data_IF_282243438197
#
_entry.id   IF_282243438197
#
_cell.length_a   1.000
_cell.length_b   1.000
_cell.length_c   1.000
_cell.angle_alpha   90.00
_cell.angle_beta   90.00
_cell.angle_gamma   90.00
#
_symmetry.space_group_name_H-M   'P 1'
#
loop_
_entity.id
_entity.type
_entity.pdbx_description
1 polymer ?
#
# COMPACT_ATOMS: atom_id res chain seq x y z
N UNK A 1 29.16 -77.22 16.78
CA UNK A 1 29.13 -75.18 16.46
C UNK A 1 27.80 -74.86 17.16
N UNK A 2 27.93 -74.01 17.68
CA UNK A 2 26.38 -73.63 18.96
C UNK A 2 25.20 -73.18 18.12
N UNK A 3 24.51 -74.53 18.69
CA UNK A 3 23.10 -73.40 19.59
C UNK A 3 22.68 -72.18 18.97
N UNK A 4 20.91 -72.74 18.66
CA UNK A 4 20.01 -72.28 19.45
C UNK A 4 19.65 -70.94 19.54
N UNK A 5 18.27 -70.56 19.74
CA UNK A 5 16.91 -70.66 20.32
C UNK A 5 16.35 -69.50 18.86
N UNK A 6 15.31 -70.33 19.09
CA UNK A 6 13.62 -70.25 19.72
C UNK A 6 13.16 -69.27 20.06
N UNK A 7 11.73 -68.31 20.11
CA UNK A 7 10.76 -68.23 20.41
C UNK A 7 9.30 -68.07 20.29
N UNK A 8 8.95 -67.83 19.12
CA UNK A 8 7.09 -67.81 19.36
C UNK A 8 6.64 -66.42 19.78
N UNK A 9 5.16 -66.00 19.60
CA UNK A 9 4.20 -66.74 19.33
C UNK A 9 3.35 -66.22 18.82
N UNK A 10 1.70 -65.81 17.93
CA UNK A 10 0.49 -65.74 17.98
C UNK A 10 0.00 -63.72 17.45
N UNK A 11 -0.40 -63.78 16.60
CA UNK A 11 -1.97 -64.42 16.06
C UNK A 11 -2.99 -63.33 16.38
N UNK A 12 -3.75 -63.59 15.51
CA UNK A 12 -4.42 -62.49 14.46
C UNK A 12 -6.03 -62.15 14.67
N UNK A 13 -6.57 -61.04 14.11
CA UNK A 13 -7.65 -60.43 13.93
C UNK A 13 -8.61 -60.65 14.50
N UNK A 14 -9.88 -59.89 14.78
CA UNK A 14 -11.31 -59.63 14.14
C UNK A 14 -12.22 -58.94 15.21
N UNK A 15 -12.55 -58.15 13.87
CA UNK A 15 -13.64 -56.68 14.18
C UNK A 15 -14.71 -57.33 14.47
N UNK A 16 -15.92 -56.66 14.99
CA UNK A 16 -16.89 -56.45 15.94
C UNK A 16 -17.73 -54.90 15.74
N UNK A 17 -18.31 -54.68 14.86
CA UNK A 17 -19.16 -53.93 14.91
C UNK A 17 -20.85 -54.67 15.52
N UNK A 18 -21.09 -53.64 16.41
CA UNK A 18 -22.89 -53.93 16.52
C UNK A 18 -23.13 -53.02 17.25
N UNK A 19 -24.46 -51.85 16.73
CA UNK A 19 -25.28 -51.05 17.33
C UNK A 19 -26.05 -51.12 18.78
N UNK A 20 -26.32 -50.32 19.46
CA UNK A 20 -27.64 -50.02 20.10
C UNK A 20 -27.62 -48.91 21.21
N UNK A 21 -28.63 -48.16 20.89
CA UNK A 21 -29.28 -46.74 21.68
C UNK A 21 -30.07 -47.92 22.58
N UNK A 22 -30.80 -46.70 23.46
CA UNK A 22 -30.31 -45.42 24.42
C UNK A 22 -30.94 -45.59 25.75
N UNK A 23 -30.30 -45.05 26.28
CA UNK A 23 -30.71 -44.58 27.87
C UNK A 23 -30.67 -43.45 28.38
N UNK A 24 -31.83 -43.30 28.55
CA UNK A 24 -32.40 -41.66 29.10
C UNK A 24 -31.57 -41.11 30.68
N UNK A 25 -31.13 -40.46 30.67
CA UNK A 25 -31.17 -40.06 32.43
C UNK A 25 -30.85 -38.10 32.22
N UNK A 26 -31.97 -37.63 32.61
CA UNK A 26 -32.31 -36.39 33.20
C UNK A 26 -31.51 -35.53 32.79
N UNK A 27 -31.77 -34.43 32.09
CA UNK A 27 -31.49 -33.03 31.84
C UNK A 27 -31.35 -31.90 33.48
N UNK A 28 -30.16 -31.73 33.77
CA UNK A 28 -30.04 -30.31 34.66
C UNK A 28 -29.49 -29.06 33.33
N UNK A 29 -30.89 -28.63 33.24
CA UNK A 29 -30.48 -27.42 32.56
C UNK A 29 -29.84 -26.29 33.59
N UNK A 30 -28.31 -26.58 33.50
CA UNK A 30 -27.57 -25.38 33.36
C UNK A 30 -27.50 -24.41 32.18
N UNK A 31 -28.43 -22.97 32.50
CA UNK A 31 -28.86 -22.23 31.84
C UNK A 31 -27.33 -21.39 31.63
N UNK A 32 -26.79 -21.85 30.43
CA UNK A 32 -25.70 -21.51 29.60
C UNK A 32 -26.18 -20.32 29.26
N UNK A 33 -25.95 -19.19 29.15
CA UNK A 33 -26.30 -17.91 28.73
C UNK A 33 -25.55 -18.13 27.04
N UNK A 34 -26.38 -18.12 25.85
CA UNK A 34 -25.85 -18.32 24.86
C UNK A 34 -24.27 -17.20 24.85
N UNK A 35 -23.23 -18.15 25.00
CA UNK A 35 -21.85 -17.14 24.64
C UNK A 35 -22.38 -16.54 23.43
N UNK A 36 -22.60 -14.94 23.18
CA UNK A 36 -22.67 -13.60 22.97
C UNK A 36 -21.28 -14.00 22.23
N UNK A 37 -21.30 -14.20 20.66
CA UNK A 37 -20.28 -13.88 19.81
C UNK A 37 -19.72 -12.83 20.32
N UNK A 38 -18.42 -12.62 20.73
CA UNK A 38 -18.07 -11.27 20.81
C UNK A 38 -18.03 -10.61 19.45
N UNK A 39 -19.22 -8.82 20.08
CA UNK A 39 -19.27 -8.75 19.31
C UNK A 39 -17.99 -7.56 18.52
N UNK A 40 -17.88 -7.89 17.02
CA UNK A 40 -17.00 -7.52 16.97
C UNK A 40 -16.99 -5.83 17.16
N UNK A 41 -15.77 -5.16 17.83
CA UNK A 41 -16.00 -4.01 17.78
C UNK A 41 -15.93 -3.18 16.55
N UNK A 42 -16.71 -2.52 16.02
CA UNK A 42 -16.76 -1.82 14.63
C UNK A 42 -15.19 -1.52 14.72
N UNK A 43 -14.93 -1.70 13.73
CA UNK A 43 -13.18 -0.74 13.69
C UNK A 43 -13.50 0.74 13.15
N UNK A 44 -13.10 1.31 14.16
CA UNK A 44 -13.07 3.09 13.91
C UNK A 44 -12.37 3.23 12.61
N UNK A 45 -13.20 3.44 12.09
CA UNK A 45 -11.62 4.62 10.32
C UNK A 45 -11.06 5.27 11.03
N UNK A 46 -9.89 5.21 10.78
CA UNK A 46 -8.75 5.83 11.01
C UNK A 46 -9.18 7.61 10.92
N UNK A 47 -10.16 7.67 9.99
CA UNK A 47 -10.26 9.14 9.65
C UNK A 47 -12.04 8.90 9.14
N UNK A 48 -12.62 10.09 9.41
CA UNK A 48 -13.92 10.33 8.38
C UNK A 48 -13.13 11.18 7.54
N UNK A 49 -14.48 10.89 6.14
CA UNK A 49 -14.29 11.91 4.95
C UNK A 49 -15.29 13.09 4.92
N UNK A 50 -14.91 14.45 4.65
CA UNK A 50 -15.48 15.61 4.44
C UNK A 50 -15.73 16.04 2.98
N UNK A 51 -16.93 15.68 2.08
CA UNK A 51 -16.70 15.76 0.76
C UNK A 51 -16.60 17.74 0.76
N UNK A 52 -15.72 18.36 -0.08
CA UNK A 52 -16.29 19.73 -0.56
C UNK A 52 -17.53 19.77 -1.83
N UNK A 53 -18.16 20.92 -2.21
CA UNK A 53 -18.76 20.95 -2.77
C UNK A 53 -18.66 20.92 -4.32
N UNK A 54 -17.58 21.42 -4.58
CA UNK A 54 -16.76 20.81 -5.75
C UNK A 54 -15.12 21.11 -5.87
N UNK A 55 -14.41 21.25 -6.39
CA UNK A 55 -12.96 21.48 -6.00
C UNK A 55 -12.74 22.58 -5.72
N UNK A 56 -11.40 22.51 -4.96
CA UNK A 56 -11.50 24.01 -4.32
C UNK A 56 -9.75 23.87 -3.83
N UNK A 57 -9.11 25.10 -3.80
CA UNK A 57 -7.94 25.47 -3.70
C UNK A 57 -7.51 24.93 -2.24
N UNK A 58 -6.28 24.40 -2.03
CA UNK A 58 -5.65 23.88 -0.96
C UNK A 58 -5.38 25.20 0.24
N UNK A 59 -5.59 25.86 0.07
CA UNK A 59 -5.28 27.33 0.61
C UNK A 59 -6.87 27.67 1.06
N UNK A 60 -7.70 27.98 0.15
CA UNK A 60 -9.26 27.80 0.59
C UNK A 60 -9.73 26.60 1.66
N UNK A 61 -9.56 25.73 1.39
CA UNK A 61 -9.95 24.30 1.83
C UNK A 61 -9.06 24.42 3.41
N UNK A 62 -8.33 25.02 3.87
CA UNK A 62 -7.70 25.17 4.92
C UNK A 62 -8.47 25.95 5.64
N UNK A 63 -8.39 27.18 4.85
CA UNK A 63 -9.54 28.28 5.28
C UNK A 63 -11.14 27.93 6.11
N UNK A 64 -11.56 27.46 5.36
CA UNK A 64 -12.70 26.81 5.21
C UNK A 64 -12.83 25.68 6.47
N UNK A 65 -12.35 24.90 6.38
CA UNK A 65 -11.98 23.93 7.34
C UNK A 65 -11.61 24.39 9.00
N UNK A 66 -10.70 25.18 8.86
CA UNK A 66 -10.52 26.47 10.15
C UNK A 66 -11.86 26.81 10.70
N UNK A 67 -12.28 27.54 9.71
CA UNK A 67 -13.10 28.48 9.91
C UNK A 67 -14.50 27.99 10.72
N UNK A 68 -14.75 26.26 10.48
CA UNK A 68 -15.75 25.40 10.74
C UNK A 68 -15.45 25.01 11.62
N UNK A 69 -14.56 25.33 12.46
CA UNK A 69 -13.74 24.74 13.75
C UNK A 69 -13.46 23.02 13.70
N UNK A 70 -13.47 22.57 12.58
CA UNK A 70 -13.18 21.09 12.28
C UNK A 70 -11.60 20.55 12.48
N UNK A 71 -11.73 19.28 13.19
CA UNK A 71 -10.40 18.86 13.52
C UNK A 71 -9.97 18.30 12.18
N UNK A 72 -9.53 19.02 11.14
CA UNK A 72 -8.95 18.34 10.10
C UNK A 72 -7.35 17.55 10.31
N UNK A 73 -7.27 16.67 9.72
CA UNK A 73 -5.52 16.38 9.70
C UNK A 73 -4.96 16.33 7.93
N UNK A 74 -5.84 16.37 7.30
CA UNK A 74 -5.13 16.47 5.48
C UNK A 74 -6.30 16.37 4.70
N UNK A 75 -6.18 16.18 3.40
CA UNK A 75 -6.79 16.78 2.52
C UNK A 75 -7.12 15.81 1.82
N UNK A 76 -7.60 15.28 0.78
CA UNK A 76 -7.65 14.63 -0.90
C UNK A 76 -7.95 15.69 -2.06
N UNK A 77 -6.79 15.36 -2.94
CA UNK A 77 -7.61 16.35 -4.57
C UNK A 77 -7.50 14.75 -5.29
N UNK A 78 -7.66 15.21 -6.28
CA UNK A 78 -8.34 14.72 -7.37
C UNK A 78 -8.63 15.56 -8.88
N UNK A 79 -7.99 15.91 -9.54
CA UNK A 79 -7.81 16.45 -10.55
C UNK A 79 -8.13 15.57 -12.24
N UNK A 80 -8.51 16.09 -12.96
CA UNK A 80 -8.25 15.43 -14.68
C UNK A 80 -6.86 14.99 -14.40
N UNK A 81 -5.46 14.97 -13.86
CA UNK A 81 -4.16 14.95 -14.60
C UNK A 81 -3.43 14.44 -13.32
N UNK A 82 -3.84 14.44 -11.90
CA UNK A 82 -3.47 13.82 -10.54
C UNK A 82 -4.35 13.52 -9.35
N UNK A 83 -4.07 12.76 -8.55
CA UNK A 83 -4.71 12.09 -6.99
C UNK A 83 -3.64 11.83 -6.29
N UNK A 84 -4.24 12.37 -5.04
CA UNK A 84 -2.85 11.96 -4.33
C UNK A 84 -3.60 12.42 -2.49
N UNK A 85 -3.05 12.80 -1.70
CA UNK A 85 -2.91 13.56 -0.20
C UNK A 85 -2.11 14.63 0.38
N UNK A 86 -2.72 15.58 0.86
CA UNK A 86 -1.88 16.11 2.01
C UNK A 86 -2.04 15.99 3.36
N UNK A 87 -1.12 16.09 4.48
CA UNK A 87 -1.39 15.93 5.69
C UNK A 87 -1.02 17.04 6.19
N UNK A 88 -1.70 17.75 7.00
CA UNK A 88 -0.97 18.89 7.96
C UNK A 88 -0.21 18.70 8.66
N UNK A 89 0.71 17.46 9.70
CA UNK A 89 1.47 16.55 9.55
C UNK A 89 2.48 15.58 9.00
N UNK A 90 2.56 15.73 7.90
CA UNK A 90 2.86 14.89 6.86
C UNK A 90 4.46 15.96 6.82
N UNK A 91 4.76 17.18 6.95
CA UNK A 91 5.88 17.94 7.40
C UNK A 91 6.35 18.82 6.40
N UNK A 92 5.48 18.13 5.53
CA UNK A 92 5.64 19.94 4.40
C UNK A 92 4.77 20.97 4.39
N UNK A 93 4.98 22.07 4.51
CA UNK A 93 4.07 23.29 4.32
C UNK A 93 3.70 23.30 3.42
N UNK A 94 1.98 23.85 3.28
CA UNK A 94 1.39 23.97 2.07
C UNK A 94 1.93 24.17 1.19
N UNK A 95 3.07 25.57 1.12
CA UNK A 95 3.68 26.35 0.09
C UNK A 95 4.95 25.00 -0.51
N UNK A 96 5.38 24.46 0.43
CA UNK A 96 6.34 23.22 -0.11
C UNK A 96 6.07 22.42 -0.68
N UNK A 97 4.76 21.54 -0.36
CA UNK A 97 4.10 20.85 -0.68
C UNK A 97 3.79 21.26 -2.30
N UNK A 98 2.53 22.03 -2.34
CA UNK A 98 2.55 22.77 -3.55
C UNK A 98 3.48 23.29 -4.44
N UNK A 99 4.44 23.43 -3.57
CA UNK A 99 6.00 23.51 -5.19
C UNK A 99 6.52 21.79 -5.68
N UNK A 100 6.27 20.97 -4.32
CA UNK A 100 6.83 19.88 -5.38
C UNK A 100 5.91 19.27 -6.05
N UNK A 101 4.36 19.58 -5.84
CA UNK A 101 3.59 19.45 -6.66
C UNK A 101 3.69 19.79 -8.14
N UNK A 102 3.96 20.97 -8.79
CA UNK A 102 4.27 22.05 -9.38
C UNK A 102 5.27 21.54 -10.39
N UNK A 103 6.51 21.13 -9.45
CA UNK A 103 7.97 20.90 -9.88
C UNK A 103 7.74 19.75 -10.72
N UNK A 104 7.03 18.68 -10.58
CA UNK A 104 7.30 17.16 -10.83
C UNK A 104 5.64 17.29 -11.76
N UNK A 105 4.43 17.92 -11.80
CA UNK A 105 3.62 18.07 -12.87
C UNK A 105 3.19 19.09 -13.67
N UNK A 106 3.91 20.55 -13.30
CA UNK A 106 3.41 21.48 -13.97
C UNK A 106 1.87 22.08 -13.21
N UNK A 107 1.25 21.03 -12.66
CA UNK A 107 -0.08 21.31 -12.18
C UNK A 107 0.09 21.87 -10.64
N UNK A 108 -1.41 22.07 -10.31
CA UNK A 108 -1.87 21.78 -8.60
C UNK A 108 -2.47 21.55 -8.50
N UNK A 109 -2.95 20.91 -6.93
CA UNK A 109 -3.66 20.10 -6.67
C UNK A 109 -4.94 20.75 -6.53
N UNK A 110 -6.46 20.01 -6.49
CA UNK A 110 -7.76 20.17 -6.82
C UNK A 110 -8.54 19.41 -5.34
N UNK A 111 -8.36 20.25 -4.07
CA UNK A 111 -9.09 19.71 -3.06
C UNK A 111 -10.91 19.61 -3.25
N UNK A 112 -10.79 17.96 -2.92
CA UNK A 112 -12.35 17.14 -3.18
C UNK A 112 -12.52 16.90 -1.76
N UNK A 113 -11.69 16.38 -0.89
CA UNK A 113 -12.43 16.04 0.31
C UNK A 113 -11.14 16.59 1.64
N UNK A 114 -11.57 16.85 2.53
CA UNK A 114 -11.27 16.83 3.98
C UNK A 114 -11.02 15.64 4.51
N UNK A 115 -10.05 15.26 5.46
CA UNK A 115 -9.46 14.09 6.41
C UNK A 115 -9.97 15.24 7.56
N UNK A 116 -10.81 14.46 8.61
CA UNK A 116 -10.79 14.57 10.35
C UNK A 116 -11.08 13.29 11.08
N UNK A 117 -10.42 13.67 11.75
CA UNK A 117 -10.65 13.04 12.87
C UNK A 117 -11.71 12.27 13.31
N UNK A 118 -11.53 10.95 13.74
CA UNK A 118 -12.95 10.05 13.31
C UNK A 118 -13.55 9.68 14.61
N UNK A 119 -13.01 10.03 15.55
CA UNK A 119 -13.52 10.11 17.29
C UNK A 119 -14.07 11.55 17.63
N UNK A 120 -13.50 12.29 17.30
CA UNK A 120 -14.09 13.78 17.57
C UNK A 120 -15.17 14.59 16.30
N UNK A 121 -14.96 13.64 15.05
CA UNK A 121 -16.26 14.23 14.23
C UNK A 121 -17.12 13.07 14.52
N UNK A 122 -17.29 12.02 15.00
CA UNK A 122 -18.64 11.23 15.71
C UNK A 122 -19.34 11.78 16.86
N UNK A 123 -18.42 12.52 17.75
CA UNK A 123 -18.69 12.83 19.14
C UNK A 123 -19.53 14.26 18.70
N UNK A 124 -19.17 15.19 17.43
CA UNK A 124 -19.70 16.36 17.20
C UNK A 124 -21.15 15.98 16.66
N UNK A 125 -21.10 14.81 15.86
CA UNK A 125 -22.33 14.41 14.94
C UNK A 125 -23.56 14.32 15.86
N UNK A 126 -23.19 13.37 17.23
CA UNK A 126 -23.94 12.90 17.97
C UNK A 126 -24.71 14.30 18.70
N UNK A 127 -23.76 14.97 19.45
CA UNK A 127 -24.12 16.41 19.90
C UNK A 127 -24.90 17.13 19.03
N UNK A 128 -24.45 17.12 18.25
CA UNK A 128 -25.21 18.40 16.76
C UNK A 128 -26.52 17.49 16.18
N UNK A 129 -27.06 16.75 16.86
CA UNK A 129 -28.60 16.27 16.23
C UNK A 129 -29.38 16.91 15.09
N UNK A 130 -28.73 16.92 13.67
CA UNK A 130 -29.22 17.99 12.50
C UNK A 130 -27.91 18.22 11.76
N UNK A 131 -26.69 17.90 12.09
CA UNK A 131 -25.57 17.78 10.98
C UNK A 131 -25.94 16.58 10.31
N UNK A 132 -26.82 17.13 8.98
CA UNK A 132 -27.10 16.42 7.89
C UNK A 132 -25.73 16.26 6.91
N UNK A 133 -25.51 15.51 5.52
CA UNK A 133 -24.58 15.62 5.11
C UNK A 133 -23.51 16.67 4.89
N UNK A 134 -22.42 17.09 5.74
CA UNK A 134 -21.65 18.51 5.96
C UNK A 134 -21.21 18.47 4.44
N UNK A 135 -21.01 19.05 3.52
CA UNK A 135 -20.33 19.16 2.58
C UNK A 135 -19.66 20.65 2.35
N UNK A 136 -18.51 20.61 2.72
CA UNK A 136 -17.84 21.29 2.58
C UNK A 136 -17.68 22.83 1.46
N UNK A 137 -17.09 24.20 1.81
CA UNK A 137 -17.02 24.77 0.90
C UNK A 137 -17.72 25.40 -0.57
N UNK A 138 -19.80 25.12 0.13
CA UNK A 138 -20.16 25.61 -1.41
C UNK A 138 -20.42 27.12 -1.50
N UNK A 139 -19.90 27.97 -0.68
CA UNK A 139 -20.07 29.30 -1.31
C UNK A 139 -18.22 29.59 -1.78
N UNK A 140 -17.47 28.92 -2.04
CA UNK A 140 -16.43 29.00 -2.21
C UNK A 140 -16.10 29.05 -3.79
N UNK A 141 -15.03 29.30 -4.63
CA UNK A 141 -15.08 29.68 -6.37
C UNK A 141 -15.07 28.13 -6.51
N UNK A 142 -15.17 27.39 -7.18
CA UNK A 142 -14.65 26.54 -8.41
C UNK A 142 -13.19 26.95 -8.51
N UNK A 143 -12.31 26.20 -8.10
CA UNK A 143 -10.55 26.06 -8.56
C UNK A 143 -10.80 24.72 -9.45
N UNK A 144 -9.95 25.09 -10.49
CA UNK A 144 -9.55 24.30 -11.55
C UNK A 144 -7.93 24.69 -12.59
N UNK A 145 -7.63 23.70 -11.93
CA UNK A 145 -6.10 23.76 -12.28
C UNK A 145 -5.58 23.51 -13.45
N UNK A 146 -4.59 23.87 -14.03
CA UNK A 146 -3.74 23.77 -15.47
C UNK A 146 -3.54 22.43 -15.61
N UNK A 147 -3.97 21.55 -16.66
CA UNK A 147 -3.69 20.15 -16.93
C UNK A 147 -1.96 19.86 -16.42
N UNK A 148 -1.56 18.40 -16.35
CA UNK A 148 -0.40 18.70 -15.74
C UNK A 148 0.29 18.10 -17.39
N UNK A 149 1.51 18.44 -17.25
CA UNK A 149 3.19 18.27 -18.48
C UNK A 149 3.30 17.27 -18.37
N UNK A 150 3.81 16.08 -19.42
CA UNK A 150 4.62 15.21 -19.34
C UNK A 150 6.27 15.54 -19.08
N UNK A 151 6.86 15.47 -17.60
CA UNK A 151 7.90 15.59 -18.17
C UNK A 151 9.15 15.40 -19.29
N UNK A 152 9.78 16.32 -20.00
CA UNK A 152 10.60 15.85 -21.01
C UNK A 152 11.77 15.07 -20.84
N UNK A 153 11.93 14.82 -19.81
CA UNK A 153 13.21 14.25 -19.29
C UNK A 153 13.30 13.12 -18.61
N UNK A 154 12.31 12.79 -18.42
CA UNK A 154 11.79 11.49 -18.33
C UNK A 154 11.13 10.06 -19.50
N UNK A 155 11.85 10.52 -20.04
CA UNK A 155 11.76 9.19 -21.11
C UNK A 155 11.60 7.66 -20.81
N UNK A 156 11.35 6.90 -21.26
CA UNK A 156 11.43 5.38 -20.56
C UNK A 156 13.13 5.09 -20.96
N UNK A 157 13.83 4.89 -20.31
CA UNK A 157 15.65 4.61 -20.26
C UNK A 157 15.41 4.00 -21.55
N UNK A 158 16.04 4.55 -22.25
CA UNK A 158 16.71 4.17 -23.75
C UNK A 158 17.65 2.88 -23.20
N UNK A 159 17.51 1.96 -23.65
CA UNK A 159 18.82 0.96 -23.13
C UNK A 159 19.95 1.09 -23.72
N UNK A 160 20.79 1.76 -23.46
CA UNK A 160 22.24 1.79 -24.00
C UNK A 160 22.57 0.18 -24.29
N UNK A 161 22.51 0.35 -25.71
CA UNK A 161 22.54 -1.51 -25.71
C UNK A 161 23.70 -1.69 -25.92
N UNK A 162 24.30 -1.92 -25.52
CA UNK A 162 26.06 -2.31 -25.42
C UNK A 162 25.97 -3.46 -24.70
N UNK A 163 25.35 -3.51 -22.97
CA UNK A 163 25.24 -4.83 -22.40
C UNK A 163 25.33 -6.43 -23.36
N UNK A 164 26.14 -6.92 -23.75
CA UNK A 164 26.63 -8.12 -24.43
C UNK A 164 25.43 -9.60 -23.21
N UNK A 165 24.44 -9.55 -24.08
CA UNK A 165 23.39 -10.68 -23.03
C UNK A 165 24.25 -11.99 -23.48
N UNK A 166 24.97 -12.74 -22.16
CA UNK A 166 25.51 -13.99 -22.14
C UNK A 166 23.91 -14.54 -22.16
N UNK A 167 23.69 -15.60 -22.79
CA UNK A 167 22.29 -16.42 -23.04
C UNK A 167 22.74 -17.65 -21.91
N UNK A 168 22.15 -17.28 -20.55
CA UNK A 168 21.42 -18.23 -19.71
C UNK A 168 20.36 -18.05 -20.00
N UNK A 169 19.92 -19.37 -20.32
CA UNK A 169 18.36 -19.33 -20.37
C UNK A 169 18.11 -19.91 -19.07
N UNK A 170 17.51 -19.20 -18.25
CA UNK A 170 16.44 -19.80 -17.54
C UNK A 170 15.77 -19.86 -17.79
N UNK A 171 14.80 -21.28 -17.76
CA UNK A 171 13.63 -21.63 -18.33
C UNK A 171 12.32 -20.14 -17.92
N UNK A 172 12.14 -19.67 -19.34
CA UNK A 172 10.30 -19.21 -19.47
C UNK A 172 9.99 -20.57 -19.46
N UNK A 173 9.21 -20.74 -17.59
CA UNK A 173 7.56 -20.96 -18.49
C UNK A 173 7.22 -20.61 -19.01
N UNK A 174 6.47 -21.38 -20.06
CA UNK A 174 5.37 -20.61 -20.93
C UNK A 174 4.51 -19.77 -20.84
N UNK A 175 5.10 -18.46 -21.51
CA UNK A 175 4.78 -17.37 -20.57
C UNK A 175 3.56 -16.83 -21.24
N UNK A 176 2.57 -17.04 -19.54
CA UNK A 176 1.25 -16.91 -19.23
C UNK A 176 0.88 -15.49 -18.63
N UNK A 177 -0.20 -15.08 -19.16
CA UNK A 177 -0.66 -13.59 -18.60
C UNK A 177 0.08 -13.35 -17.01
N UNK A 178 0.65 -12.15 -16.48
CA UNK A 178 0.96 -11.80 -15.01
C UNK A 178 0.26 -10.09 -15.01
N UNK A 179 0.20 -9.71 -13.65
CA UNK A 179 0.29 -8.38 -13.10
C UNK A 179 1.30 -7.37 -12.85
N UNK A 180 2.42 -8.30 -12.56
CA UNK A 180 3.65 -7.42 -12.72
C UNK A 180 4.07 -6.48 -13.46
N UNK A 181 4.72 -5.51 -13.17
CA UNK A 181 4.97 -4.45 -13.76
C UNK A 181 6.50 -4.94 -14.33
N UNK A 182 6.61 -4.67 -15.59
CA UNK A 182 8.02 -5.02 -16.16
C UNK A 182 9.19 -4.44 -15.38
N UNK A 183 9.25 -3.19 -15.27
CA UNK A 183 10.24 -2.41 -14.81
C UNK A 183 9.36 -1.57 -13.60
N UNK A 184 10.66 -1.45 -12.59
CA UNK A 184 10.28 -0.61 -11.02
C UNK A 184 11.44 0.61 -11.63
N UNK A 185 11.47 1.85 -10.93
CA UNK A 185 12.45 2.84 -10.61
C UNK A 185 12.19 3.07 -9.60
N UNK A 186 12.94 3.40 -8.63
CA UNK A 186 13.30 4.45 -6.86
C UNK A 186 14.00 5.31 -6.87
N UNK A 187 13.83 6.22 -6.48
CA UNK A 187 14.70 7.11 -5.83
C UNK A 187 14.26 7.60 -4.47
N UNK A 188 15.56 7.61 -3.67
CA UNK A 188 14.69 8.25 -2.54
C UNK A 188 16.19 9.03 -2.05
N UNK A 189 15.89 10.42 -1.73
CA UNK A 189 16.42 11.59 -1.28
C UNK A 189 16.28 12.44 -0.29
N UNK A 190 17.12 12.72 0.66
CA UNK A 190 17.35 13.46 1.74
C UNK A 190 16.77 15.09 1.26
N UNK A 191 15.24 15.71 2.07
CA UNK A 191 14.69 16.84 2.06
C UNK A 191 15.21 17.61 2.98
N UNK A 192 15.82 17.17 4.18
CA UNK A 192 16.23 17.95 5.32
C UNK A 192 15.14 17.19 6.57
N UNK A 193 13.40 17.36 6.52
CA UNK A 193 12.70 17.25 7.45
C UNK A 193 11.89 16.08 6.51
N UNK A 194 11.78 15.79 5.88
CA UNK A 194 11.24 14.60 5.11
C UNK A 194 12.35 13.91 4.23
N UNK A 195 11.99 12.90 3.96
CA UNK A 195 12.33 11.99 2.71
C UNK A 195 11.71 12.63 1.23
N UNK A 196 12.29 12.26 -0.15
CA UNK A 196 11.09 11.94 -1.45
C UNK A 196 11.84 10.86 -1.57
N UNK A 197 10.35 10.29 -2.02
CA UNK A 197 10.25 8.63 -2.64
C UNK A 197 9.81 9.19 -4.26
N UNK A 198 10.48 8.82 -5.50
CA UNK A 198 9.90 8.77 -6.38
C UNK A 198 10.15 7.62 -7.55
N UNK A 199 8.65 6.67 -7.30
CA UNK A 199 9.19 5.60 -7.91
C UNK A 199 8.27 5.67 -9.28
N UNK A 200 8.75 4.96 -10.76
CA UNK A 200 7.72 4.87 -11.58
C UNK A 200 8.06 3.25 -11.80
N UNK A 201 6.33 3.14 -11.79
CA UNK A 201 5.82 1.63 -12.20
C UNK A 201 5.78 1.44 -14.09
N UNK A 202 6.60 0.15 -14.68
CA UNK A 202 6.08 -0.16 -16.21
C UNK A 202 5.24 -1.37 -16.55
N UNK A 203 4.57 -1.47 -18.04
CA UNK A 203 4.26 -2.41 -17.98
C UNK A 203 4.10 -2.07 -19.56
N UNK A 204 4.99 -2.93 -20.63
CA UNK A 204 5.47 -2.75 -21.96
C UNK A 204 4.29 -3.81 -22.87
N UNK A 205 3.96 -2.85 -23.82
CA UNK A 205 3.53 -3.24 -25.11
C UNK A 205 3.89 -4.71 -25.96
N UNK A 206 5.26 -4.79 -25.70
CA UNK A 206 5.68 -5.92 -26.56
C UNK A 206 6.30 -7.01 -25.36
N UNK A 207 5.08 -7.24 -24.57
CA UNK A 207 4.84 -8.44 -23.50
C UNK A 207 3.31 -8.19 -23.50
N UNK A 208 2.98 -8.68 -24.45
CA UNK A 208 1.40 -9.12 -24.20
C UNK A 208 0.65 -9.64 -23.29
N UNK A 209 1.46 -9.99 -22.68
CA UNK A 209 1.40 -11.04 -21.31
C UNK A 209 1.60 -10.22 -20.10
N UNK A 210 1.99 -9.07 -20.17
CA UNK A 210 2.43 -8.18 -18.57
C UNK A 210 1.32 -7.14 -18.49
N UNK A 211 0.51 -7.20 -17.93
CA UNK A 211 -0.90 -5.64 -17.60
C UNK A 211 -0.96 -5.57 -16.32
N UNK A 212 -1.29 -4.34 -15.51
CA UNK A 212 -2.10 -4.67 -14.94
C UNK A 212 -3.72 -4.72 -15.34
N UNK A 213 -3.90 -4.78 -16.15
CA UNK A 213 -5.45 -5.35 -16.77
C UNK A 213 -5.70 -6.29 -16.61
N UNK A 214 -4.95 -7.61 -16.25
CA UNK A 214 -4.66 -8.90 -16.52
C UNK A 214 -4.85 -9.22 -15.23
N UNK A 215 -4.75 -8.28 -14.04
CA UNK A 215 -5.06 -8.50 -12.27
C UNK A 215 -6.71 -9.09 -11.78
N UNK A 216 -6.76 -10.55 -11.34
CA UNK A 216 -7.83 -10.59 -10.84
C UNK A 216 -9.22 -9.34 -10.59
N UNK A 217 -10.65 -10.05 -10.82
CA UNK A 217 -11.56 -8.90 -10.13
C UNK A 217 -11.20 -8.95 -8.85
N UNK A 218 -11.66 -8.43 -8.03
CA UNK A 218 -11.62 -7.73 -6.61
C UNK A 218 -9.99 -8.13 -5.95
N UNK A 219 -9.15 -7.62 -6.47
CA UNK A 219 -7.51 -7.75 -6.30
C UNK A 219 -7.02 -5.96 -6.46
N UNK A 220 -6.34 -5.78 -6.24
CA UNK A 220 -5.20 -4.43 -6.21
C UNK A 220 -3.79 -4.79 -6.25
N UNK A 221 -2.77 -3.51 -6.30
CA UNK A 221 -1.73 -3.85 -6.19
C UNK A 221 -1.21 -2.32 -5.25
N UNK A 222 -0.14 -3.20 -4.36
CA UNK A 222 0.32 -2.34 -3.82
C UNK A 222 2.10 -1.63 -4.01
N UNK A 223 2.43 -0.72 -3.70
CA UNK A 223 4.04 -0.62 -4.79
C UNK A 223 4.67 0.45 -3.00
N UNK A 224 5.33 -0.99 -2.45
CA UNK A 224 6.04 -0.35 -1.37
C UNK A 224 7.94 0.08 -1.57
N UNK A 225 7.96 0.60 -0.39
CA UNK A 225 9.18 0.93 -0.13
C UNK A 225 9.52 0.72 1.74
N UNK A 226 10.26 -0.15 1.90
CA UNK A 226 10.42 -0.44 3.32
C UNK A 226 11.66 -0.17 3.96
N UNK A 227 11.70 0.29 5.19
CA UNK A 227 12.96 0.74 5.54
C UNK A 227 12.61 0.29 7.29
N UNK A 228 14.00 -0.71 7.45
CA UNK A 228 14.23 -1.53 8.30
C UNK A 228 14.98 -0.89 8.97
N UNK A 229 14.20 -1.09 10.27
CA UNK A 229 15.46 -0.67 11.61
C UNK A 229 16.09 -1.80 12.25
N UNK A 230 17.09 -1.20 12.58
CA UNK A 230 17.01 -2.45 13.89
C UNK A 230 17.59 -2.17 15.45
N UNK A 231 16.94 -0.99 15.33
CA UNK A 231 16.78 -0.12 16.74
C UNK A 231 15.08 -0.47 17.38
N UNK A 232 14.49 -1.37 17.98
CA UNK A 232 13.56 -1.83 18.05
C UNK A 232 13.13 -1.44 19.82
N UNK A 233 12.27 -0.65 20.22
CA UNK A 233 11.88 -1.45 21.66
C UNK A 233 11.76 -2.52 22.19
N UNK A 234 12.68 -3.42 22.53
CA UNK A 234 13.17 -4.46 23.54
C UNK A 234 12.10 -5.40 23.42
N UNK A 235 11.73 -6.51 23.56
CA UNK A 235 13.12 -7.45 23.70
C UNK A 235 14.06 -8.32 22.18
N UNK A 236 14.93 -7.51 21.96
CA UNK A 236 15.87 -8.55 20.49
C UNK A 236 15.83 -9.57 20.63
N UNK A 237 15.49 -10.88 19.90
CA UNK A 237 15.35 -12.23 20.29
C UNK A 237 14.26 -12.98 20.04
N UNK A 238 12.77 -12.31 20.19
CA UNK A 238 11.63 -13.35 20.65
C UNK A 238 11.09 -13.50 18.76
N UNK A 239 10.93 -14.61 17.59
CA UNK A 239 10.54 -14.66 17.41
C UNK A 239 9.04 -13.66 16.96
N UNK A 240 8.72 -13.08 16.01
CA UNK A 240 7.16 -12.69 15.51
C UNK A 240 6.33 -13.65 15.27
N UNK A 241 5.34 -14.48 16.67
CA UNK A 241 4.61 -15.21 16.43
C UNK A 241 3.55 -14.93 15.65
N UNK A 242 2.96 -14.76 14.36
CA UNK A 242 2.44 -14.41 14.49
C UNK A 242 0.44 -14.83 15.04
N UNK A 243 0.02 -14.16 15.94
CA UNK A 243 -0.86 -14.43 16.11
C UNK A 243 -2.10 -14.43 15.36
N UNK A 244 -2.08 -15.22 14.94
CA UNK A 244 -3.61 -15.53 13.63
C UNK A 244 -3.50 -14.03 12.70
N UNK A 245 -4.60 -14.13 11.77
CA UNK A 245 -4.84 -13.79 10.63
C UNK A 245 -4.97 -12.53 11.43
N UNK A 246 -5.34 -11.92 12.42
CA UNK A 246 -6.78 -11.00 12.64
C UNK A 246 -6.04 -9.60 13.97
N UNK A 247 -4.79 -10.29 14.40
CA UNK A 247 -4.15 -9.56 15.40
C UNK A 247 -3.23 -8.77 15.08
N UNK A 248 -3.79 -7.55 14.87
CA UNK A 248 -2.61 -6.58 14.68
C UNK A 248 -1.31 -6.73 15.63
N UNK A 249 0.03 -6.61 14.98
CA UNK A 249 1.43 -6.96 15.78
C UNK A 249 1.01 -5.91 16.51
N UNK A 250 1.47 -6.07 18.02
CA UNK A 250 1.68 -5.32 19.07
C UNK A 250 2.97 -4.64 19.16
N UNK A 251 3.04 -3.60 18.31
CA UNK A 251 3.92 -3.07 18.49
C UNK A 251 3.87 -1.60 19.74
N UNK A 252 4.23 -2.59 20.71
CA UNK A 252 3.70 -1.78 22.18
C UNK A 252 4.64 -0.63 22.27
N UNK A 253 4.09 0.88 21.68
CA UNK A 253 5.58 1.91 21.86
C UNK A 253 5.09 2.74 20.80
N UNK A 254 4.49 4.12 21.60
CA UNK A 254 3.94 5.15 20.49
C UNK A 254 4.81 5.63 19.31
N UNK A 255 6.01 5.54 19.29
CA UNK A 255 6.83 6.20 18.15
C UNK A 255 7.37 5.08 17.36
N UNK A 256 6.81 3.53 17.16
CA UNK A 256 7.70 2.90 16.10
C UNK A 256 7.49 3.23 14.77
N UNK A 257 6.41 4.00 14.12
CA UNK A 257 6.60 4.66 13.06
C UNK A 257 7.46 5.09 12.88
N UNK A 258 8.06 5.93 13.45
CA UNK A 258 9.17 6.78 13.71
C UNK A 258 10.42 6.08 13.28
N UNK A 259 10.88 5.33 13.46
CA UNK A 259 12.22 4.55 14.42
C UNK A 259 13.23 4.16 12.87
N UNK A 260 12.58 4.09 11.66
CA UNK A 260 13.33 3.87 10.52
C UNK A 260 13.84 5.10 10.22
N UNK A 261 14.31 5.31 8.55
CA UNK A 261 15.33 6.33 8.52
C UNK A 261 13.92 7.20 7.69
N UNK A 262 12.42 6.62 7.43
CA UNK A 262 11.50 7.40 6.81
C UNK A 262 10.27 6.88 8.22
N UNK A 263 9.51 7.83 8.18
CA UNK A 263 8.45 7.66 9.45
C UNK A 263 6.79 6.75 8.59
N UNK A 264 6.43 6.14 9.20
CA UNK A 264 4.92 5.42 8.54
C UNK A 264 4.06 6.32 9.05
N UNK A 265 4.41 6.88 9.49
CA UNK A 265 3.02 7.97 10.03
C UNK A 265 1.68 8.57 8.85
N UNK A 266 0.47 9.33 8.51
CA UNK A 266 0.10 9.68 7.62
C UNK A 266 1.30 11.06 6.75
N UNK A 267 1.67 10.56 5.71
CA UNK A 267 2.39 11.19 4.71
C UNK A 267 1.83 11.65 3.49
N UNK A 268 2.60 12.77 2.67
CA UNK A 268 1.87 13.18 2.00
C UNK A 268 2.44 12.97 0.56
N UNK A 269 1.73 12.70 -0.18
CA UNK A 269 1.60 11.71 -1.82
C UNK A 269 0.76 12.17 -3.04
N UNK A 270 1.06 11.92 -4.17
CA UNK A 270 0.60 12.18 -5.40
C UNK A 270 0.87 11.01 -6.76
N UNK A 271 -0.12 10.80 -6.95
CA UNK A 271 0.35 9.99 -8.34
C UNK A 271 -0.70 10.30 -9.66
N UNK A 272 0.16 9.57 -10.92
CA UNK A 272 -0.62 10.00 -12.38
C UNK A 272 -0.19 8.89 -13.02
N UNK A 273 -0.58 8.95 -13.80
CA UNK A 273 -0.15 7.96 -15.10
C UNK A 273 0.00 8.67 -16.31
N UNK A 274 0.72 7.99 -17.23
CA UNK A 274 1.24 8.09 -19.02
C UNK A 274 0.11 7.57 -19.39
N UNK A 275 -1.26 8.17 -20.03
CA UNK A 275 -1.91 7.75 -21.32
C UNK A 275 -1.20 8.12 -22.17
N UNK A 276 -1.16 7.11 -23.65
CA UNK A 276 -1.59 7.37 -24.72
C UNK A 276 -0.32 8.59 -25.23
N UNK A 277 -0.95 9.45 -25.59
CA UNK A 277 -0.33 10.42 -26.36
C UNK A 277 0.65 11.67 -25.52
N UNK A 278 1.43 10.95 -24.38
CA UNK A 278 2.34 11.62 -23.52
C UNK A 278 0.95 12.61 -22.35
N UNK A 279 0.10 11.81 -22.42
CA UNK A 279 -1.33 13.12 -21.51
C UNK A 279 -1.14 12.64 -20.51
N UNK A 280 -0.99 13.42 -19.66
CA UNK A 280 -0.68 12.89 -17.66
C UNK A 280 -2.72 12.68 -17.34
N UNK A 281 -2.90 11.46 -16.91
CA UNK A 281 -3.98 11.63 -16.08
C UNK A 281 -4.52 11.07 -14.49
N UNK A 282 -5.30 11.95 -14.21
CA UNK A 282 -5.35 11.15 -12.91
C UNK A 282 -6.21 9.72 -12.65
N UNK A 283 -5.69 8.79 -11.65
CA UNK A 283 -5.80 8.25 -11.82
C UNK A 283 -7.01 7.37 -10.51
N UNK A 284 -7.63 8.52 -10.96
CA UNK A 284 -9.02 9.13 -9.57
C UNK A 284 -9.86 7.50 -10.00
N UNK A 285 -10.25 6.60 -11.43
CA UNK A 285 -10.58 5.35 -11.40
C UNK A 285 -9.56 4.35 -10.84
N UNK A 286 -8.89 4.69 -10.55
CA UNK A 286 -7.76 3.00 -10.25
C UNK A 286 -7.92 3.59 -8.40
N UNK A 287 -8.46 4.20 -8.27
CA UNK A 287 -8.54 4.27 -6.42
C UNK A 287 -7.72 3.99 -5.55
N UNK A 288 -6.54 5.18 -6.37
CA UNK A 288 -5.37 5.07 -5.43
C UNK A 288 -5.13 5.74 -3.55
N UNK A 289 -4.24 5.05 -3.12
CA UNK A 289 -4.59 5.48 -1.73
C UNK A 289 -3.12 5.43 -1.28
N UNK A 290 -2.34 6.00 0.14
CA UNK A 290 -1.59 5.75 0.98
C UNK A 290 -1.80 5.27 1.64
N UNK A 291 -1.10 4.12 1.76
CA UNK A 291 -0.93 3.14 2.78
C UNK A 291 0.04 3.34 4.04
N UNK A 292 -0.54 3.92 5.32
CA UNK A 292 0.48 3.98 6.42
C UNK A 292 0.10 3.39 7.63
N UNK A 293 -0.49 2.52 7.62
CA UNK A 293 -1.34 1.47 8.50
C UNK A 293 -0.35 0.02 8.22
N UNK A 294 0.07 -0.18 9.03
CA UNK A 294 1.25 -0.83 9.39
C UNK A 294 0.74 -2.14 9.85
N UNK A 295 -0.74 -2.80 9.74
CA UNK A 295 -1.26 -3.91 10.23
C UNK A 295 -0.84 -5.07 10.59
N UNK A 296 -0.25 -5.49 9.60
CA UNK A 296 0.50 -6.48 8.88
C UNK A 296 2.18 -6.77 9.08
N UNK A 297 2.68 -5.52 9.30
CA UNK A 297 3.97 -5.54 9.07
C UNK A 297 4.69 -5.37 10.44
N UNK A 298 5.82 -6.09 10.35
CA UNK A 298 6.43 -6.19 11.43
C UNK A 298 6.89 -5.10 12.25
N UNK A 299 6.92 -4.60 13.46
CA UNK A 299 7.52 -3.26 14.13
C UNK A 299 8.39 -2.75 13.93
N UNK A 300 9.55 -3.63 13.15
CA UNK A 300 11.07 -3.37 13.01
C UNK A 300 11.23 -2.78 11.40
N UNK A 301 10.15 -2.35 10.38
CA UNK A 301 9.79 -1.96 9.32
C UNK A 301 9.18 -1.01 9.47
N UNK A 302 9.24 0.33 8.96
CA UNK A 302 8.11 1.63 8.36
C UNK A 302 7.97 1.46 6.83
N UNK A 303 6.73 1.06 6.41
CA UNK A 303 6.68 0.87 5.17
C UNK A 303 6.08 1.85 4.50
N UNK A 304 6.40 2.61 3.31
CA UNK A 304 5.84 3.29 2.67
C UNK A 304 5.22 2.95 1.67
N UNK A 305 4.22 3.13 1.85
CA UNK A 305 3.04 2.11 0.68
C UNK A 305 2.21 3.65 -0.06
N UNK A 306 2.24 3.01 -1.64
CA UNK A 306 0.78 3.41 -1.67
C UNK A 306 0.50 2.47 -3.07
N UNK A 307 -1.54 2.46 -2.73
CA UNK A 307 -2.21 1.18 -3.14
C UNK A 307 -2.92 1.88 -4.03
N UNK A 308 -3.23 0.88 -5.38
CA UNK A 308 -4.16 0.91 -6.54
C UNK A 308 -5.32 -0.24 -6.29
N UNK A 309 -6.50 0.02 -5.82
CA UNK A 309 -7.77 -1.01 -5.45
C UNK A 309 -8.11 -1.36 -7.51
N UNK A 310 -7.88 -0.11 -7.98
CA UNK A 310 -8.42 -1.16 -9.27
C UNK A 310 -8.02 -0.84 -10.89
N UNK A 311 -6.73 -1.54 -10.78
CA UNK A 311 -5.54 -1.67 -12.08
C UNK A 311 -6.20 -2.10 -12.91
N UNK A 312 -7.18 -2.70 -13.41
CA UNK A 312 -7.70 -2.46 -14.23
C UNK A 312 -8.29 -1.80 -15.12
N UNK A 313 -8.62 -0.44 -14.30
CA UNK A 313 -9.03 0.73 -15.01
C UNK A 313 -7.80 2.06 -15.61
N UNK A 314 -6.74 1.24 -15.62
CA UNK A 314 -5.47 2.03 -15.86
C UNK A 314 -5.74 2.36 -17.40
N UNK A 315 -5.64 3.57 -17.75
CA UNK A 315 -5.65 4.03 -19.30
C UNK A 315 -4.19 3.50 -19.50
N UNK A 316 -4.07 2.37 -20.76
CA UNK A 316 -2.98 2.37 -22.06
C UNK A 316 -2.37 3.14 -22.67
N UNK A 317 -0.91 3.42 -22.32
CA UNK A 317 -0.19 4.45 -23.32
C UNK A 317 -0.33 4.01 -24.68
N UNK A 318 0.03 4.69 -25.46
CA UNK A 318 0.68 4.43 -26.80
C UNK A 318 1.28 3.15 -26.95
N UNK A 319 0.60 2.19 -28.00
CA UNK A 319 1.31 0.88 -28.01
C UNK A 319 0.62 -0.13 -27.00
N UNK A 320 -0.19 0.46 -25.92
CA UNK A 320 -0.07 -0.77 -24.88
C UNK A 320 0.27 -0.40 -23.62
N UNK A 321 1.89 0.17 -23.54
CA UNK A 321 2.02 0.70 -22.08
C UNK A 321 1.32 1.27 -21.38
N UNK A 322 1.74 0.56 -19.96
CA UNK A 322 0.65 1.34 -18.87
C UNK A 322 2.33 1.60 -18.17
N UNK A 323 2.22 2.97 -17.27
CA UNK A 323 3.17 3.84 -16.60
C UNK A 323 1.97 4.68 -15.43
N UNK A 324 2.83 4.20 -14.27
CA UNK A 324 2.53 4.81 -13.17
C UNK A 324 3.60 6.12 -12.48
N UNK A 325 3.43 6.80 -12.09
CA UNK A 325 4.23 7.50 -11.32
C UNK A 325 3.41 7.85 -9.82
N UNK A 326 4.85 7.49 -9.25
CA UNK A 326 3.77 7.87 -7.50
C UNK A 326 5.20 8.55 -6.83
N UNK A 327 4.87 9.75 -6.25
CA UNK A 327 5.89 10.74 -5.27
C UNK A 327 5.24 10.49 -3.77
N UNK A 328 6.43 10.52 -2.83
CA UNK A 328 5.92 10.16 -1.43
C UNK A 328 6.78 11.21 -0.73
N UNK A 329 6.14 11.94 0.15
CA UNK A 329 7.21 12.46 1.09
C UNK A 329 6.68 12.28 2.69
N UNK A 330 7.14 10.85 3.14
CA UNK A 330 7.52 10.97 4.44
C UNK A 330 8.01 11.88 5.18
N UNK A 331 7.54 11.85 6.40
CA UNK A 331 8.69 12.84 7.38
C UNK A 331 10.00 11.51 7.54
N UNK A 332 11.29 12.14 7.87
CA UNK A 332 12.41 11.93 8.70
C UNK A 332 11.81 10.80 9.57
N UNK A 333 12.42 9.68 9.44
CA UNK A 333 12.29 8.76 11.10
C UNK A 333 13.64 8.92 11.80
N UNK A 334 13.83 8.48 12.97
CA UNK A 334 14.76 9.01 13.89
C UNK A 334 16.22 8.52 13.15
N UNK A 335 15.91 6.81 12.50
CA UNK A 335 17.42 6.85 12.01
C UNK A 335 18.27 7.77 11.02
N UNK A 336 18.84 7.42 10.72
CA UNK A 336 19.97 8.93 10.12
C UNK A 336 19.40 7.70 8.50
N UNK A 337 20.15 6.33 8.43
CA UNK A 337 20.02 5.21 7.36
C UNK A 337 19.38 3.93 7.48
N UNK A 338 18.52 3.63 7.06
CA UNK A 338 18.05 2.32 7.07
C UNK A 338 18.59 1.38 5.99
N UNK A 339 18.18 0.22 6.02
CA UNK A 339 18.22 -0.73 5.31
C UNK A 339 17.03 -0.49 4.25
N UNK A 340 17.25 -1.03 3.13
CA UNK A 340 15.38 -0.55 2.29
C UNK A 340 15.53 -1.73 1.64
N UNK A 341 14.20 -2.02 1.63
CA UNK A 341 13.47 -3.11 0.86
C UNK A 341 12.72 -2.29 -0.40
N UNK A 342 11.94 -3.36 -1.26
CA UNK A 342 10.58 -2.43 -2.18
C UNK A 342 10.55 -3.94 -2.99
N UNK A 343 9.00 -3.56 -3.05
CA UNK A 343 8.24 -4.90 -3.71
C UNK A 343 6.89 -4.20 -4.02
N UNK A 344 6.57 -4.72 -5.33
CA UNK A 344 5.25 -4.72 -5.81
C UNK A 344 4.08 -6.01 -4.79
N UNK A 345 3.19 -5.99 -4.95
CA UNK A 345 2.67 -6.98 -4.27
C UNK A 345 0.76 -7.10 -4.55
N UNK A 346 0.11 -8.17 -4.77
CA UNK A 346 -0.94 -8.31 -5.22
C UNK A 346 -2.05 -8.39 -3.82
N UNK A 347 -2.99 -7.49 -3.99
CA UNK A 347 -3.76 -7.15 -2.46
C UNK A 347 -5.03 -7.25 -2.85
N UNK A 348 -5.79 -8.12 -1.61
CA UNK A 348 -7.29 -8.15 -1.93
C UNK A 348 -8.05 -6.99 -1.64
N UNK A 349 -9.22 -7.31 -1.67
CA UNK A 349 -10.30 -6.30 -1.72
C UNK A 349 -11.25 -6.43 -0.68
N UNK A 350 -11.35 -7.59 -0.17
CA UNK A 350 -12.07 -8.31 0.27
C UNK A 350 -12.74 -7.20 1.57
N UNK A 351 -12.10 -6.99 2.37
CA UNK A 351 -12.92 -6.37 3.29
C UNK A 351 -13.48 -5.03 2.96
N UNK A 352 -13.17 -4.10 2.19
CA UNK A 352 -13.43 -3.09 1.58
C UNK A 352 -14.50 -3.05 0.90
N UNK A 353 -14.87 -4.95 0.42
CA UNK A 353 -15.94 -5.05 -0.11
C UNK A 353 -17.19 -5.28 1.02
N UNK A 354 -16.29 -5.97 1.81
CA UNK A 354 -17.89 -6.51 3.26
C UNK A 354 -18.16 -5.25 3.98
N UNK A 355 -17.29 -4.37 4.15
CA UNK A 355 -16.91 -2.99 4.99
C UNK A 355 -16.82 -2.07 4.07
N UNK A 356 -17.78 -1.31 2.86
CA UNK A 356 -17.77 -0.78 1.78
C UNK A 356 -17.91 0.90 2.97
N UNK A 357 -17.58 1.67 3.84
CA UNK A 357 -17.78 2.37 4.97
C UNK A 357 -16.50 2.41 5.21
N UNK A 358 -15.44 1.61 5.05
CA UNK A 358 -14.20 1.73 5.49
C UNK A 358 -12.86 2.61 4.79
N UNK A 359 -11.96 2.99 5.00
CA UNK A 359 -11.05 4.12 3.86
C UNK A 359 -10.53 2.95 3.41
N UNK A 360 -10.07 3.16 1.99
CA UNK A 360 -9.12 2.08 1.31
C UNK A 360 -7.41 1.99 1.62
N UNK A 361 -7.36 2.56 2.72
CA UNK A 361 -5.71 2.49 3.18
C UNK A 361 -6.27 1.82 4.75
N UNK A 362 -7.40 1.55 5.28
CA UNK A 362 -7.97 0.53 6.73
C UNK A 362 -8.68 -0.78 5.72
N UNK A 363 -8.68 -1.05 4.68
CA UNK A 363 -9.55 -2.06 4.25
C UNK A 363 -8.54 -3.11 3.05
N UNK A 364 -7.54 -2.22 2.17
CA UNK A 364 -7.16 -2.92 1.46
C UNK A 364 -5.84 -4.11 1.88
N UNK A 365 -5.70 -5.09 1.74
CA UNK A 365 -4.29 -5.80 2.02
C UNK A 365 -4.68 -6.96 3.44
N UNK A 366 -5.49 -6.26 4.13
CA UNK A 366 -6.02 -6.81 5.42
C UNK A 366 -6.24 -8.31 5.61
N UNK A 367 -6.98 -8.96 4.98
CA UNK A 367 -7.43 -10.24 4.37
C UNK A 367 -6.27 -11.11 3.70
N UNK A 368 -5.38 -11.54 4.38
CA UNK A 368 -4.43 -12.80 3.34
C UNK A 368 -4.89 -13.64 2.82
N UNK A 369 -5.57 -13.52 1.39
CA UNK A 369 -5.70 -14.89 0.57
C UNK A 369 -4.76 -14.67 -0.55
N UNK A 370 -4.63 -15.92 -1.39
CA UNK A 370 -3.85 -16.55 -1.98
C UNK A 370 -4.53 -16.08 -3.34
N UNK A 371 -3.65 -15.09 -4.19
CA UNK A 371 -4.14 -14.67 -5.52
C UNK A 371 -4.38 -15.71 -6.34
N UNK A 372 -6.02 -15.08 -7.24
CA UNK A 372 -6.09 -16.39 -8.14
C UNK A 372 -6.43 -16.03 -9.75
N UNK A 373 -5.77 -14.91 -9.70
CA UNK A 373 -5.21 -14.14 -10.86
C UNK A 373 -4.21 -15.03 -11.99
N UNK A 374 -3.97 -14.44 -13.24
CA UNK A 374 -2.62 -14.76 -14.19
C UNK A 374 -1.16 -13.93 -13.13
N UNK A 375 -0.31 -14.66 -12.88
CA UNK A 375 0.78 -14.59 -12.69
C UNK A 375 1.07 -15.18 -11.39
N UNK A 376 2.34 -14.45 -10.60
CA UNK A 376 2.75 -14.75 -9.54
C UNK A 376 1.58 -14.31 -8.30
N UNK A 377 1.45 -15.54 -7.22
CA UNK A 377 0.83 -15.00 -6.34
C UNK A 377 1.84 -14.60 -5.11
N UNK A 378 2.83 -14.08 -5.51
CA UNK A 378 3.60 -14.11 -4.54
C UNK A 378 4.30 -12.48 -5.36
N UNK A 379 4.49 -11.69 -3.88
CA UNK A 379 5.22 -9.97 -4.29
C UNK A 379 5.84 -10.57 -5.66
N UNK A 380 6.31 -9.13 -6.31
CA UNK A 380 7.25 -8.57 -7.23
C UNK A 380 8.44 -8.35 -6.61
N UNK A 381 9.72 -8.96 -6.37
CA UNK A 381 10.54 -7.85 -5.53
C UNK A 381 10.68 -6.57 -6.74
N UNK A 382 11.21 -5.40 -6.13
CA UNK A 382 11.78 -4.41 -6.95
C UNK A 382 13.08 -4.13 -6.36
N UNK A 383 13.50 -4.58 -5.08
CA UNK A 383 14.52 -4.36 -3.87
C UNK A 383 15.00 -5.28 -2.80
N UNK A 384 15.96 -5.62 -3.38
CA UNK A 384 16.34 -7.07 -2.04
C UNK A 384 16.94 -6.28 -0.61
N UNK A 385 16.59 -6.39 0.32
CA UNK A 385 16.60 -5.72 1.10
C UNK A 385 17.94 -6.12 1.85
N UNK A 386 17.85 -7.65 1.62
CA UNK A 386 19.18 -8.37 1.89
C UNK A 386 20.57 -8.49 1.57
N UNK A 387 20.69 -7.25 0.16
CA UNK A 387 21.97 -6.49 0.13
C UNK A 387 22.14 -5.30 0.53
N UNK A 388 21.34 -5.08 1.76
CA UNK A 388 22.14 -4.28 2.87
C UNK A 388 22.19 -2.65 2.16
N UNK A 389 21.57 -2.75 1.05
CA UNK A 389 21.09 -1.25 0.76
C UNK A 389 20.79 -0.31 2.00
N UNK A 390 21.53 0.70 1.88
CA UNK A 390 20.78 1.70 2.81
C UNK A 390 20.23 3.22 1.95
N UNK A 391 19.53 3.96 2.93
CA UNK A 391 18.97 5.20 1.84
C UNK A 391 19.20 6.01 2.95
N UNK A 392 18.99 7.23 3.08
CA UNK A 392 18.87 8.35 1.97
C UNK A 392 19.59 8.02 0.88
N UNK A 393 19.36 8.76 0.01
CA UNK A 393 20.80 8.78 -1.20
C UNK A 393 20.65 7.50 -1.92
N UNK A 394 19.62 6.74 -2.40
CA UNK A 394 19.44 5.63 -2.99
C UNK A 394 18.79 5.57 -4.21
N UNK A 395 19.22 5.52 -5.36
CA UNK A 395 18.60 5.09 -6.45
C UNK A 395 18.69 3.93 -7.54
N UNK A 396 17.41 3.46 -7.70
CA UNK A 396 17.93 2.14 -8.17
C UNK A 396 16.86 1.65 -9.55
N UNK A 397 17.10 0.77 -10.28
CA UNK A 397 16.33 0.15 -11.41
C UNK A 397 15.93 -1.43 -11.46
N UNK A 398 15.01 -1.71 -11.51
CA UNK A 398 14.39 -3.29 -11.42
C UNK A 398 13.91 -3.70 -12.72
N UNK A 399 14.90 -4.11 -13.67
CA UNK A 399 13.84 -4.74 -14.73
C UNK A 399 13.18 -6.05 -15.29
N UNK A 400 12.78 -7.02 -15.63
CA UNK A 400 13.10 -8.15 -16.14
C UNK A 400 11.70 -8.53 -15.09
N UNK A 401 10.84 -8.09 -14.55
CA UNK A 401 10.11 -7.95 -13.59
C UNK A 401 10.66 -8.83 -12.07
N UNK A 402 11.85 -7.99 -11.85
CA UNK A 402 12.58 -8.31 -10.88
C UNK A 402 13.27 -9.87 -11.00
N UNK A 403 13.79 -10.09 -11.88
CA UNK A 403 14.60 -11.88 -12.52
C UNK A 403 15.66 -11.64 -12.47
N UNK A 404 16.42 -9.95 -12.86
CA UNK A 404 17.82 -9.92 -12.73
C UNK A 404 17.87 -8.83 -11.46
N UNK A 405 19.51 -9.00 -11.07
CA UNK A 405 19.12 -7.88 -10.21
C UNK A 405 19.25 -6.68 -10.15
N UNK A 406 18.79 -5.60 -9.24
CA UNK A 406 18.24 -4.14 -9.37
C UNK A 406 19.79 -3.69 -9.96
N UNK A 407 19.75 -2.40 -10.65
CA UNK A 407 20.75 -1.79 -10.93
C UNK A 407 20.91 -0.57 -9.49
N UNK A 408 22.00 -0.21 -9.15
CA UNK A 408 21.93 0.93 -7.85
C UNK A 408 23.07 2.05 -7.97
N UNK A 409 22.74 3.20 -7.68
CA UNK A 409 23.54 4.25 -8.29
C UNK A 409 23.36 5.86 -6.69
N UNK A 410 23.78 6.39 -6.92
CA UNK A 410 23.06 7.21 -5.49
C UNK A 410 23.08 8.24 -6.37
N UNK A 411 21.90 8.94 -6.02
CA UNK A 411 20.88 10.16 -6.37
C UNK A 411 21.68 11.34 -6.89
N UNK A 412 22.73 11.69 -6.52
CA UNK A 412 23.68 12.63 -6.83
C UNK A 412 24.36 12.68 -7.81
N UNK A 413 24.71 11.56 -8.92
CA UNK A 413 24.99 11.35 -10.05
C UNK A 413 24.68 12.08 -11.06
N UNK A 414 25.12 12.55 -12.57
CA UNK A 414 24.18 12.68 -13.46
C UNK A 414 24.52 11.92 -13.99
N UNK A 415 23.23 11.37 -14.61
CA UNK A 415 22.49 10.32 -15.24
C UNK A 415 22.10 11.54 -16.93
#
# INVERSE_FOLDING_TARGET
MRHLKAISLGGAIAAVVLAMTPAAAIAESGNQSPVKEPVEEPITPTFSEISFAHPVSLESATTVARAAGLPVEGYRFESDSIVGDFWLDGGLTVEEFLAEVRKETGTAPEIVTAYVDGEAFTDKREQSRGLGDVVLGADLPVYDAPDAVVPTDRGPAERSSTAQLSPVVASSAAAGDTWQPNDAQVMITDMGQNLSISSQYSWWSLDPYASPLVMADHWGMEFQVDFYTNNRPWPPGTPITFPGKDLRPNCSGDDYKDWAAASNQPFDWFGWVIDGANVVAAPGALGLYGDYNDLSDPCNVSTVAVGMAQPWAMPSGTYGTNTLMIYSYPLRGQETQSRVGSIVQPVTRHQCENQPWMPLTDCMGVTALSYPGPGTGQNRMVLNADNNNQAPDLCWYSGEFGLVAAQIWSCNGPY
#
